data_IF_037325805023
#
_entry.id   IF_037325805023
#
_cell.length_a   1.000
_cell.length_b   1.000
_cell.length_c   1.000
_cell.angle_alpha   90.00
_cell.angle_beta   90.00
_cell.angle_gamma   90.00
#
_symmetry.space_group_name_H-M   'P 1'
#
loop_
_entity.id
_entity.type
_entity.pdbx_description
1 polymer ?
#
# COMPACT_ATOMS: atom_id res chain seq x y z
N UNK A 1 -14.42 21.44 33.54
CA UNK A 1 -15.49 20.97 32.84
C UNK A 1 -15.08 20.25 31.60
N UNK A 2 -15.18 18.87 31.46
CA UNK A 2 -13.99 18.28 30.55
C UNK A 2 -15.25 18.19 29.26
N UNK A 3 -15.04 18.77 27.87
CA UNK A 3 -15.90 18.46 27.15
C UNK A 3 -15.63 17.19 26.52
N UNK A 4 -16.83 16.01 26.72
CA UNK A 4 -16.44 15.08 26.34
C UNK A 4 -17.16 15.27 24.77
N UNK A 5 -16.34 15.00 24.00
CA UNK A 5 -16.25 15.14 22.54
C UNK A 5 -16.75 13.44 22.16
N UNK A 6 -18.14 13.53 22.96
CA UNK A 6 -19.04 12.00 22.18
C UNK A 6 -19.39 12.51 20.95
N UNK A 7 -18.27 12.54 19.55
CA UNK A 7 -18.75 12.14 18.38
C UNK A 7 -18.89 10.57 18.41
N UNK A 8 -20.06 10.41 18.01
CA UNK A 8 -20.69 8.63 18.19
C UNK A 8 -19.87 8.30 16.71
N UNK A 9 -18.83 7.57 16.99
CA UNK A 9 -18.30 7.28 15.87
C UNK A 9 -19.00 5.95 15.33
N UNK A 10 -20.02 6.23 14.61
CA UNK A 10 -20.70 4.88 14.68
C UNK A 10 -19.85 4.05 14.18
N UNK A 11 -20.08 2.90 15.18
CA UNK A 11 -19.13 1.60 15.13
C UNK A 11 -18.85 0.65 13.89
N UNK A 12 -19.99 0.78 12.75
CA UNK A 12 -20.34 0.01 11.60
C UNK A 12 -19.10 1.34 10.47
N UNK A 13 -18.03 2.37 11.28
CA UNK A 13 -17.33 2.97 10.20
C UNK A 13 -16.32 2.10 10.37
N UNK A 14 -15.53 1.72 11.95
CA UNK A 14 -14.38 0.32 11.74
C UNK A 14 -14.95 -1.03 12.03
N UNK A 15 -16.11 -1.46 12.02
CA UNK A 15 -16.29 -2.98 11.77
C UNK A 15 -16.47 -3.23 9.98
N UNK A 16 -15.50 -3.83 9.49
CA UNK A 16 -15.27 -4.39 7.92
C UNK A 16 -16.41 -5.47 7.86
N UNK A 17 -17.18 -5.09 6.49
CA UNK A 17 -18.01 -5.96 5.90
C UNK A 17 -17.60 -6.92 5.66
N UNK A 18 -18.32 -7.86 5.55
CA UNK A 18 -18.17 -9.48 5.87
C UNK A 18 -17.73 -9.75 4.62
N UNK A 19 -17.94 -9.23 2.99
CA UNK A 19 -17.09 -9.19 1.93
C UNK A 19 -16.05 -9.07 1.89
N UNK A 20 -15.54 -7.94 2.63
CA UNK A 20 -13.91 -7.66 3.03
C UNK A 20 -13.42 -8.46 3.35
N UNK A 21 -13.84 -9.34 4.82
CA UNK A 21 -13.69 -9.76 5.51
C UNK A 21 -13.45 -11.55 5.07
N UNK A 22 -13.52 -11.69 4.13
CA UNK A 22 -13.55 -13.22 3.09
C UNK A 22 -12.39 -12.73 2.02
N UNK A 23 -12.54 -11.28 1.26
CA UNK A 23 -11.92 -11.24 0.46
C UNK A 23 -10.46 -10.99 0.95
N UNK A 24 -10.09 -10.41 2.19
CA UNK A 24 -9.14 -10.33 2.58
C UNK A 24 -8.42 -11.90 3.53
N UNK A 25 -9.24 -12.15 3.52
CA UNK A 25 -8.59 -13.59 4.29
C UNK A 25 -7.75 -14.54 3.12
N UNK A 26 -8.98 -14.89 1.84
CA UNK A 26 -8.70 -15.58 0.75
C UNK A 26 -7.40 -14.78 -0.40
N UNK A 27 -6.92 -13.15 0.24
CA UNK A 27 -5.92 -12.30 -0.47
C UNK A 27 -4.54 -13.24 0.00
N UNK A 28 -4.70 -13.34 1.79
CA UNK A 28 -3.55 -13.66 2.78
C UNK A 28 -2.99 -15.30 2.29
N UNK A 29 -4.00 -16.20 1.67
CA UNK A 29 -3.70 -17.40 1.80
C UNK A 29 -3.30 -17.54 0.10
N UNK A 30 -3.61 -17.06 -0.60
CA UNK A 30 -3.05 -17.00 -2.43
C UNK A 30 -3.79 -15.87 -3.24
N UNK A 31 -2.90 -15.78 -4.46
CA UNK A 31 -3.01 -14.55 -5.35
C UNK A 31 -4.70 -14.31 -5.73
N UNK A 32 -4.61 -13.52 -5.48
CA UNK A 32 -6.52 -13.29 -6.07
C UNK A 32 -7.19 -11.89 -6.90
N UNK A 33 -7.75 -12.04 -7.64
CA UNK A 33 -8.17 -11.36 -8.41
C UNK A 33 -8.95 -10.05 -8.23
N UNK A 34 -9.52 -9.30 -7.56
CA UNK A 34 -10.56 -8.88 -6.68
C UNK A 34 -11.35 -7.61 -7.32
N UNK A 35 -13.03 -8.22 -8.39
CA UNK A 35 -13.39 -7.10 -8.76
C UNK A 35 -14.37 -6.14 -7.62
N UNK A 36 -13.72 -4.77 -7.49
CA UNK A 36 -14.91 -4.11 -6.48
C UNK A 36 -15.50 -2.86 -7.01
N UNK A 37 -16.28 -2.56 -6.82
CA UNK A 37 -16.92 -1.11 -7.69
C UNK A 37 -16.62 0.10 -7.14
N UNK A 38 -16.36 -0.04 -5.69
CA UNK A 38 -15.63 1.39 -5.07
C UNK A 38 -14.18 1.32 -4.91
N UNK A 39 -13.67 2.58 -4.83
CA UNK A 39 -12.24 2.85 -4.67
C UNK A 39 -11.87 2.54 -2.99
N UNK A 40 -12.82 3.01 -2.63
CA UNK A 40 -12.71 3.34 -0.67
C UNK A 40 -12.43 1.55 -0.02
N UNK A 41 -13.17 0.64 -1.24
CA UNK A 41 -13.36 -0.74 -0.41
C UNK A 41 -11.89 -1.26 -1.20
N UNK A 42 -11.32 -1.21 -2.32
CA UNK A 42 -10.21 -1.19 -2.72
C UNK A 42 -8.63 -0.97 -2.11
N UNK A 43 -8.80 0.54 -1.41
CA UNK A 43 -7.62 0.78 -0.54
C UNK A 43 -8.06 0.09 0.72
N UNK A 44 -9.03 -0.50 1.04
CA UNK A 44 -9.50 -1.00 2.13
C UNK A 44 -8.35 -2.13 2.33
N UNK A 45 -9.17 -3.05 1.46
CA UNK A 45 -8.10 -4.50 1.34
C UNK A 45 -6.85 -4.07 0.85
N UNK A 46 -6.63 -3.35 0.07
CA UNK A 46 -4.98 -3.30 -0.31
C UNK A 46 -4.36 -2.66 1.04
N UNK A 47 -4.75 -2.24 1.82
CA UNK A 47 -3.90 -1.32 3.08
C UNK A 47 -4.33 -2.87 4.23
N UNK A 48 -5.10 -3.25 4.53
CA UNK A 48 -5.37 -4.60 5.36
C UNK A 48 -4.28 -5.49 4.74
N UNK A 49 -4.10 -5.94 3.90
CA UNK A 49 -2.99 -7.14 3.22
C UNK A 49 -1.94 -6.41 3.92
N UNK A 50 -1.41 -5.60 2.97
CA UNK A 50 -0.05 -5.03 3.34
C UNK A 50 0.25 -4.72 4.94
N UNK A 51 -0.76 -4.66 5.67
CA UNK A 51 -0.70 -4.70 7.24
C UNK A 51 -0.53 -6.21 7.87
N UNK A 52 -1.11 -7.37 7.29
CA UNK A 52 -0.89 -8.51 7.64
C UNK A 52 -0.13 -9.33 7.24
N UNK A 53 0.39 -8.55 5.96
CA UNK A 53 1.87 -9.16 5.47
C UNK A 53 3.02 -8.32 5.94
N UNK A 54 2.64 -7.27 6.72
CA UNK A 54 3.73 -6.34 7.33
C UNK A 54 4.85 -7.52 8.19
N UNK A 55 4.84 -8.11 8.86
CA UNK A 55 6.06 -8.90 9.28
C UNK A 55 6.59 -9.62 8.47
N UNK A 56 6.30 -10.36 6.81
CA UNK A 56 7.47 -10.69 5.88
C UNK A 56 7.62 -9.68 5.82
N UNK A 57 7.44 -8.42 5.09
CA UNK A 57 7.73 -7.36 4.84
C UNK A 57 9.08 -6.24 5.32
N UNK A 58 8.78 -6.29 6.77
CA UNK A 58 9.68 -5.80 7.81
C UNK A 58 11.05 -6.29 7.55
N UNK A 59 11.20 -7.89 7.31
CA UNK A 59 12.48 -8.26 7.60
C UNK A 59 13.69 -7.40 5.75
N UNK A 60 15.02 -7.29 6.52
CA UNK A 60 15.76 -7.31 5.92
C UNK A 60 15.80 -7.72 4.75
N UNK A 61 15.95 -6.91 2.86
CA UNK A 61 15.65 -7.99 2.01
C UNK A 61 16.38 -8.78 1.77
N UNK A 62 18.25 -9.15 2.52
CA UNK A 62 19.06 -9.58 2.37
C UNK A 62 18.67 -10.72 3.00
N UNK A 63 18.08 -10.76 3.69
CA UNK A 63 16.85 -11.82 4.67
C UNK A 63 15.88 -12.34 4.38
N UNK A 64 15.70 -12.03 2.77
CA UNK A 64 14.77 -12.51 2.54
C UNK A 64 13.05 -11.85 2.48
N UNK A 65 13.13 -10.67 3.19
CA UNK A 65 12.15 -9.56 3.49
C UNK A 65 11.58 -9.75 1.73
N UNK A 66 10.01 -9.36 2.58
CA UNK A 66 9.50 -9.16 0.97
C UNK A 66 9.41 -7.56 0.77
N UNK A 67 8.90 -7.08 -0.50
CA UNK A 67 8.67 -5.37 -0.89
C UNK A 67 6.97 -5.82 -1.11
N UNK A 68 6.56 -4.57 -0.88
CA UNK A 68 4.82 -4.24 -1.52
C UNK A 68 5.09 -3.64 -2.93
N UNK A 69 4.67 -3.44 -3.63
CA UNK A 69 4.81 -2.70 -5.03
C UNK A 69 2.94 -2.41 -5.08
N UNK A 70 2.88 -1.35 -5.08
CA UNK A 70 1.61 -0.76 -5.09
C UNK A 70 1.47 0.06 -6.57
N UNK A 71 0.92 -0.39 -7.41
CA UNK A 71 0.44 0.50 -8.46
C UNK A 71 -0.63 1.35 -9.08
N UNK A 72 -0.34 2.47 -9.04
CA UNK A 72 -1.59 3.09 -9.59
C UNK A 72 -1.92 4.29 -10.62
N UNK A 73 -3.32 4.68 -11.25
CA UNK A 73 -3.07 5.01 -12.31
C UNK A 73 -2.61 6.39 -12.51
N UNK A 74 -2.46 7.12 -11.12
CA UNK A 74 -2.66 8.51 -11.37
C UNK A 74 -1.74 9.16 -10.22
N UNK A 75 -1.29 10.24 -10.56
CA UNK A 75 -0.04 11.00 -9.58
C UNK A 75 -0.86 11.24 -8.24
N UNK A 76 -1.85 12.04 -8.37
CA UNK A 76 -3.16 12.35 -7.03
C UNK A 76 -3.36 10.88 -6.25
N UNK A 77 -3.81 9.90 -6.93
CA UNK A 77 -3.79 8.38 -6.48
C UNK A 77 -2.69 8.02 -5.85
N UNK A 78 -1.95 8.13 -5.98
CA UNK A 78 -0.38 7.69 -5.56
C UNK A 78 0.18 8.08 -4.01
N UNK A 79 0.28 10.08 -4.35
CA UNK A 79 0.15 10.73 -3.00
C UNK A 79 -0.86 10.24 -1.95
N UNK A 80 -1.91 10.01 -2.49
CA UNK A 80 -3.35 9.85 -1.42
C UNK A 80 -3.15 8.86 -0.90
N UNK A 81 -2.65 7.62 -1.51
CA UNK A 81 -2.49 5.95 -1.25
C UNK A 81 -1.62 6.13 -0.11
N UNK A 82 -0.07 6.66 -0.68
CA UNK A 82 1.02 6.58 0.18
C UNK A 82 1.27 7.11 1.40
N UNK A 83 0.42 8.81 1.60
CA UNK A 83 -0.36 9.17 2.94
C UNK A 83 -0.53 8.29 3.62
N UNK A 84 -1.87 7.77 3.15
CA UNK A 84 -3.24 6.26 3.95
C UNK A 84 -1.93 5.10 4.39
N UNK A 85 -1.32 4.82 3.81
CA UNK A 85 -0.52 3.77 4.35
C UNK A 85 0.58 4.11 5.20
N UNK A 86 1.06 5.08 5.30
CA UNK A 86 1.60 5.57 5.89
C UNK A 86 1.41 6.14 7.29
N UNK A 87 0.04 6.66 7.62
CA UNK A 87 -0.72 7.00 8.53
C UNK A 87 -1.46 5.17 9.22
N UNK A 88 -1.40 4.46 8.58
CA UNK A 88 -2.05 3.24 9.19
C UNK A 88 -0.88 2.44 9.22
N UNK A 89 0.43 2.57 8.86
CA UNK A 89 1.50 1.50 8.89
C UNK A 89 2.30 1.78 9.45
N UNK A 90 3.44 1.50 10.04
CA UNK A 90 4.63 2.03 10.61
C UNK A 90 5.87 1.50 9.35
N UNK A 91 5.35 1.56 8.23
CA UNK A 91 6.50 0.63 7.41
C UNK A 91 7.03 2.19 6.74
N UNK A 92 7.83 1.70 5.72
CA UNK A 92 8.82 2.88 5.14
C UNK A 92 7.90 2.69 3.54
N UNK A 93 7.70 4.14 2.97
CA UNK A 93 6.83 4.13 1.95
C UNK A 93 7.25 4.98 1.03
N UNK A 94 7.90 4.85 0.28
CA UNK A 94 8.53 5.52 -1.58
C UNK A 94 7.10 5.76 -1.77
N UNK A 95 7.25 7.26 -2.86
CA UNK A 95 6.11 7.70 -3.72
C UNK A 95 7.02 7.79 -4.86
N UNK A 96 6.79 7.23 -6.37
CA UNK A 96 7.47 7.88 -7.46
C UNK A 96 6.01 7.72 -8.05
N UNK A 97 5.77 9.29 -8.34
CA UNK A 97 4.68 10.19 -9.10
C UNK A 97 5.22 10.76 -10.35
N UNK A 98 6.32 10.88 -10.58
CA UNK A 98 7.11 12.09 -11.75
C UNK A 98 8.01 11.06 -12.14
N UNK A 99 8.25 11.42 -13.62
CA UNK A 99 9.32 10.80 -14.56
C UNK A 99 10.23 12.43 -14.55
N UNK A 100 11.10 12.83 -13.32
CA UNK A 100 12.07 13.11 -13.65
C UNK A 100 13.04 12.98 -15.19
N UNK A 101 12.88 13.09 -16.15
CA UNK A 101 13.78 12.90 -17.51
C UNK A 101 14.99 13.00 -17.27
N UNK A 102 15.71 13.77 -16.17
CA UNK A 102 16.99 13.67 -15.94
C UNK A 102 17.36 12.10 -14.53
N UNK A 103 16.05 11.37 -14.40
CA UNK A 103 16.34 10.32 -13.08
C UNK A 103 16.68 9.30 -13.92
N UNK A 104 18.25 8.88 -14.07
CA UNK A 104 18.42 7.13 -14.05
C UNK A 104 18.04 6.30 -12.89
N UNK A 105 16.79 5.46 -13.22
CA UNK A 105 16.61 3.84 -12.69
C UNK A 105 17.52 2.80 -12.88
N UNK A 106 18.54 2.85 -12.55
CA UNK A 106 19.86 1.44 -12.98
C UNK A 106 19.03 0.38 -11.65
N UNK A 107 19.77 -0.96 -12.21
CA UNK A 107 19.85 -1.33 -10.87
C UNK A 107 20.23 -1.09 -9.29
N UNK A 108 21.35 -0.13 -9.41
CA UNK A 108 22.00 -0.01 -8.51
C UNK A 108 20.82 0.76 -7.10
N UNK A 109 20.56 1.56 -8.09
CA UNK A 109 19.13 2.25 -7.41
C UNK A 109 18.39 1.89 -6.99
N UNK A 110 17.63 0.60 -7.89
CA UNK A 110 16.57 -0.16 -7.47
C UNK A 110 16.76 -0.93 -6.14
N UNK A 111 18.20 -1.68 -6.26
CA UNK A 111 18.86 -2.84 -5.02
C UNK A 111 19.04 -1.62 -3.88
N UNK A 112 19.33 -0.06 -3.89
CA UNK A 112 19.32 0.44 -2.75
C UNK A 112 17.61 0.80 -2.36
N UNK A 113 16.74 1.12 -3.29
CA UNK A 113 15.18 1.53 -3.12
C UNK A 113 14.64 0.33 -2.44
N UNK A 114 14.92 -1.02 -2.79
CA UNK A 114 14.29 -2.15 -1.93
C UNK A 114 14.78 -2.11 -0.80
N UNK A 115 16.14 -1.61 -0.17
CA UNK A 115 17.00 -1.92 0.64
C UNK A 115 16.34 -1.26 1.76
N UNK A 116 15.93 -0.08 1.66
CA UNK A 116 15.30 1.15 2.39
C UNK A 116 13.78 1.12 2.44
N UNK A 117 13.47 0.91 1.35
CA UNK A 117 11.76 0.92 1.78
C UNK A 117 11.20 -0.19 1.26
N UNK A 118 9.84 -0.24 2.02
CA UNK A 118 9.37 -1.70 2.01
C UNK A 118 8.03 -1.71 1.36
N UNK A 119 7.52 -0.26 0.72
CA UNK A 119 6.35 -0.15 0.26
C UNK A 119 6.50 0.63 -0.69
N UNK A 120 6.74 0.19 -1.98
CA UNK A 120 6.90 1.36 -3.18
C UNK A 120 5.22 1.48 -3.94
N UNK A 121 4.91 2.69 -3.65
CA UNK A 121 4.05 3.22 -4.60
C UNK A 121 4.31 3.46 -5.89
N UNK A 122 4.40 3.10 -6.95
CA UNK A 122 3.97 3.58 -8.52
C UNK A 122 3.05 4.30 -9.60
N UNK A 123 3.30 4.73 -10.65
CA UNK A 123 2.11 5.01 -11.61
C UNK A 123 2.55 3.92 -12.41
N UNK A 124 1.34 3.23 -13.42
CA UNK A 124 1.38 2.03 -14.23
C UNK A 124 2.26 2.52 -15.39
N UNK A 125 2.09 3.77 -16.00
CA UNK A 125 3.32 4.39 -16.88
C UNK A 125 4.52 4.50 -16.41
N UNK A 126 4.77 4.47 -15.26
CA UNK A 126 6.19 3.94 -14.82
C UNK A 126 7.11 2.81 -14.97
N UNK A 127 6.10 1.98 -14.49
CA UNK A 127 6.09 0.50 -14.74
C UNK A 127 6.33 0.03 -15.83
N UNK A 128 5.38 0.49 -17.24
CA UNK A 128 5.55 -0.32 -18.55
C UNK A 128 6.64 0.15 -19.33
N UNK A 129 7.85 0.90 -18.99
CA UNK A 129 8.69 1.12 -19.65
C UNK A 129 9.84 0.68 -18.93
N UNK A 130 10.47 -0.49 -18.12
CA UNK A 130 10.91 -1.08 -17.39
C UNK A 130 11.27 -2.41 -17.31
N UNK A 131 10.51 -3.28 -18.82
CA UNK A 131 10.66 -4.78 -18.33
C UNK A 131 10.92 -5.03 -20.06
#
# INVERSE_FOLDING_TARGET
>A
MAYHFTDNVHTKCFTPREYQVELLDAAKERNIIVCLGTSSAKIFIATKLIQELANSVRRPWNEGGKRTLYVVDTAALATQQASYIRHLTDLNVAEYTSMDEDEIWDIEFWDYEISLNQVTLSLEAVTSLQW
#
